data_IF_411282964880
#
_entry.id   IF_411282964880
#
_cell.length_a   1.000
_cell.length_b   1.000
_cell.length_c   1.000
_cell.angle_alpha   90.00
_cell.angle_beta   90.00
_cell.angle_gamma   90.00
#
_symmetry.space_group_name_H-M   'P 1'
#
loop_
_entity.id
_entity.type
_entity.pdbx_description
1 polymer ?
#
# COMPACT_ATOMS: atom_id res chain seq x y z
N UNK A 1 46.66 -13.29 -5.16
CA UNK A 1 45.50 -12.25 -6.40
C UNK A 1 44.41 -11.99 -5.18
N UNK A 2 44.72 -11.65 -4.16
CA UNK A 2 43.55 -11.91 -2.81
C UNK A 2 42.93 -10.46 -2.90
N UNK A 3 42.72 -9.58 -4.44
CA UNK A 3 41.96 -7.75 -4.54
C UNK A 3 40.56 -8.03 -5.33
N UNK A 4 40.26 -9.51 -5.66
CA UNK A 4 39.40 -9.67 -6.72
C UNK A 4 38.55 -10.04 -5.40
N UNK A 5 37.04 -9.35 -5.31
CA UNK A 5 35.89 -9.92 -4.96
C UNK A 5 35.48 -11.25 -5.54
N UNK A 6 35.02 -12.05 -4.43
CA UNK A 6 34.10 -13.43 -4.35
C UNK A 6 33.51 -13.21 -5.77
N UNK A 7 33.71 -14.42 -6.60
CA UNK A 7 32.42 -14.74 -7.86
C UNK A 7 31.08 -14.31 -7.48
N UNK A 8 31.06 -15.02 -5.74
CA UNK A 8 29.33 -15.10 -5.27
C UNK A 8 29.20 -13.91 -4.95
N UNK A 9 30.07 -12.82 -4.11
CA UNK A 9 29.82 -11.15 -4.36
C UNK A 9 29.23 -10.35 -5.90
N UNK A 10 29.73 -10.63 -6.73
CA UNK A 10 29.54 -10.27 -8.13
C UNK A 10 28.15 -10.74 -8.65
N UNK A 11 27.69 -12.32 -8.27
CA UNK A 11 26.29 -12.43 -8.80
C UNK A 11 25.40 -12.36 -7.23
N UNK A 12 25.30 -11.68 -6.32
CA UNK A 12 24.66 -11.37 -5.50
C UNK A 12 24.36 -9.82 -5.59
N UNK A 13 25.47 -9.40 -5.64
CA UNK A 13 25.34 -7.81 -6.32
C UNK A 13 24.49 -7.42 -7.38
N UNK A 14 24.76 -8.73 -8.81
CA UNK A 14 23.50 -8.26 -9.49
C UNK A 14 22.28 -8.52 -9.21
N UNK A 15 22.53 -9.83 -8.62
CA UNK A 15 20.88 -10.18 -8.11
C UNK A 15 20.09 -9.13 -7.40
N UNK A 16 21.03 -8.85 -6.46
CA UNK A 16 20.05 -7.24 -6.03
C UNK A 16 19.77 -6.20 -6.78
N UNK A 17 20.44 -5.81 -7.56
CA UNK A 17 20.28 -4.68 -8.39
C UNK A 17 19.11 -5.02 -9.29
N UNK A 18 19.39 -6.41 -9.89
CA UNK A 18 18.03 -6.42 -10.77
C UNK A 18 16.67 -6.81 -10.10
N UNK A 19 16.85 -7.12 -8.96
CA UNK A 19 15.89 -7.24 -7.97
C UNK A 19 15.16 -5.62 -7.83
N UNK A 20 16.20 -4.61 -7.26
CA UNK A 20 15.67 -3.26 -6.99
C UNK A 20 15.01 -2.85 -8.13
N UNK A 21 15.79 -2.91 -9.78
CA UNK A 21 15.31 -2.34 -11.16
C UNK A 21 13.39 -3.03 -11.21
N UNK A 22 13.43 -4.05 -10.91
CA UNK A 22 11.95 -4.86 -11.23
C UNK A 22 11.36 -4.10 -9.91
N UNK A 23 11.27 -4.44 -8.95
CA UNK A 23 10.75 -3.14 -8.03
C UNK A 23 10.61 -2.16 -7.79
N UNK A 24 11.31 -1.30 -8.62
CA UNK A 24 11.07 0.17 -8.70
C UNK A 24 10.27 0.44 -10.04
N UNK A 25 10.61 -0.73 -11.05
CA UNK A 25 9.41 -0.63 -12.35
C UNK A 25 8.34 -0.94 -11.66
N UNK A 26 7.73 -1.72 -10.65
CA UNK A 26 6.61 -2.10 -10.08
C UNK A 26 6.06 -0.69 -9.58
N UNK A 27 6.62 -0.54 -8.79
CA UNK A 27 6.12 0.73 -7.76
C UNK A 27 5.67 2.51 -9.24
N UNK A 28 6.57 2.28 -9.78
CA UNK A 28 6.17 3.56 -10.94
C UNK A 28 4.95 3.41 -11.84
N UNK A 29 4.45 2.08 -12.01
CA UNK A 29 3.47 1.80 -12.34
C UNK A 29 2.29 2.60 -12.22
N UNK A 30 1.39 3.87 -12.86
CA UNK A 30 0.53 4.64 -12.32
C UNK A 30 -0.37 3.91 -11.98
N UNK A 31 -1.05 4.25 -10.88
CA UNK A 31 -2.68 3.78 -10.26
C UNK A 31 -3.49 4.25 -11.51
N UNK A 32 -4.00 3.23 -11.62
CA UNK A 32 -5.26 3.54 -12.56
C UNK A 32 -5.96 3.64 -11.52
N UNK A 33 -6.57 4.94 -12.23
CA UNK A 33 -7.70 5.58 -11.02
C UNK A 33 -8.56 4.74 -9.87
N UNK A 34 -8.16 4.11 -8.92
CA UNK A 34 -8.70 2.86 -7.89
C UNK A 34 -9.64 3.60 -7.41
N UNK A 35 -10.89 3.66 -8.03
CA UNK A 35 -12.00 3.68 -7.72
C UNK A 35 -12.78 2.86 -6.94
N UNK A 36 -12.40 1.71 -7.08
CA UNK A 36 -13.00 0.11 -7.22
C UNK A 36 -12.07 -0.33 -6.29
N UNK A 37 -12.89 -0.91 -5.24
CA UNK A 37 -12.06 -1.59 -3.86
C UNK A 37 -11.60 -2.79 -3.84
N UNK A 38 -12.05 -3.73 -4.49
CA UNK A 38 -11.53 -5.36 -5.51
C UNK A 38 -10.11 -4.80 -5.79
N UNK A 39 -9.78 -3.26 -7.00
CA UNK A 39 -8.46 -2.82 -7.56
C UNK A 39 -7.48 -2.80 -6.43
N UNK A 40 -7.99 -1.51 -5.56
CA UNK A 40 -7.50 -1.18 -4.04
C UNK A 40 -6.65 -2.74 -3.32
N UNK A 41 -7.90 -3.75 -3.13
CA UNK A 41 -7.12 -4.74 -2.68
C UNK A 41 -6.17 -5.69 -3.30
N UNK A 42 -5.85 -6.24 -4.55
CA UNK A 42 -5.19 -6.13 -5.19
C UNK A 42 -3.98 -5.56 -5.14
N UNK A 43 -4.11 -4.32 -5.41
CA UNK A 43 -2.96 -3.70 -5.48
C UNK A 43 -1.73 -3.53 -4.29
N UNK A 44 -2.69 -3.58 -3.11
CA UNK A 44 -2.05 -4.00 -1.78
C UNK A 44 -1.91 -5.25 -1.56
N UNK A 45 -2.28 -6.35 -1.98
CA UNK A 45 -1.93 -7.73 -2.01
C UNK A 45 -0.19 -8.05 -2.91
N UNK A 46 -0.14 -6.74 -3.99
CA UNK A 46 1.36 -6.71 -4.75
C UNK A 46 2.00 -6.41 -3.80
N UNK A 47 1.59 -4.96 -3.12
CA UNK A 47 2.63 -4.52 -2.41
C UNK A 47 3.36 -5.14 -1.28
N UNK A 48 2.39 -5.93 -0.50
CA UNK A 48 2.57 -6.35 0.66
C UNK A 48 3.39 -7.82 0.42
N UNK A 49 3.46 -8.03 -0.89
CA UNK A 49 4.24 -9.72 -1.78
C UNK A 49 5.48 -8.88 -1.74
N UNK A 50 5.72 -7.72 -2.75
CA UNK A 50 6.78 -6.86 -2.48
C UNK A 50 7.26 -6.32 -1.28
N UNK A 51 6.83 -5.93 0.00
CA UNK A 51 7.61 -6.28 0.97
C UNK A 51 8.21 -7.34 1.67
N UNK A 52 7.57 -8.42 1.67
CA UNK A 52 8.22 -9.92 2.13
C UNK A 52 9.29 -10.28 1.30
N UNK A 53 9.25 -9.83 -0.46
CA UNK A 53 10.66 -10.38 -0.91
C UNK A 53 11.45 -9.47 -0.58
N UNK A 54 11.31 -8.30 -0.72
CA UNK A 54 12.22 -7.31 0.24
C UNK A 54 13.04 -8.03 1.76
N UNK A 55 12.28 -8.30 2.94
CA UNK A 55 12.85 -8.54 3.67
C UNK A 55 13.36 -10.15 3.28
N UNK A 56 13.38 -10.66 2.32
CA UNK A 56 14.19 -11.93 1.44
C UNK A 56 15.50 -11.60 0.82
N UNK A 57 15.48 -10.44 0.81
CA UNK A 57 16.75 -9.69 -0.21
C UNK A 57 17.54 -8.90 0.56
N UNK A 58 16.94 -8.93 1.87
CA UNK A 58 17.89 -8.45 3.23
C UNK A 58 18.87 -9.12 3.79
N UNK A 59 18.89 -10.41 3.60
CA UNK A 59 20.45 -11.18 3.74
C UNK A 59 21.21 -11.12 2.80
N UNK A 60 20.80 -10.64 1.39
CA UNK A 60 22.02 -10.80 0.36
C UNK A 60 22.59 -9.23 0.46
N UNK A 61 21.96 -7.86 1.35
CA UNK A 61 22.60 -6.66 1.08
C UNK A 61 23.47 -6.97 2.67
N UNK A 62 23.10 -7.95 3.78
CA UNK A 62 23.84 -8.06 5.10
C UNK A 62 25.18 -8.76 4.18
N UNK A 63 24.97 -9.62 3.77
CA UNK A 63 26.41 -10.38 3.25
C UNK A 63 27.49 -9.55 2.17
N UNK A 64 26.31 -9.02 1.34
CA UNK A 64 27.66 -7.55 0.34
C UNK A 64 28.08 -6.86 1.52
N UNK A 65 27.80 -6.45 2.36
CA UNK A 65 28.00 -5.42 3.56
C UNK A 65 28.94 -6.13 3.99
N UNK A 66 29.04 -7.24 4.82
CA UNK A 66 30.12 -7.89 5.69
C UNK A 66 31.31 -8.11 4.90
N UNK A 67 31.24 -8.63 3.54
CA UNK A 67 31.98 -8.58 2.47
C UNK A 67 33.06 -7.68 1.60
N UNK A 68 32.33 -6.18 2.03
CA UNK A 68 32.81 -5.30 1.51
C UNK A 68 33.54 -4.63 3.01
N UNK A 69 33.63 -5.08 4.08
CA UNK A 69 33.96 -4.64 5.03
C UNK A 69 35.37 -5.33 5.35
N UNK A 70 35.21 -6.86 4.78
CA UNK A 70 36.30 -7.50 5.37
C UNK A 70 37.31 -7.43 4.05
N UNK A 71 36.92 -6.86 2.35
CA UNK A 71 37.46 -6.77 1.56
C UNK A 71 38.68 -5.60 1.51
N UNK A 72 38.02 -4.26 2.89
CA UNK A 72 38.41 -2.87 3.05
C UNK A 72 39.95 -3.44 3.71
N UNK A 73 39.85 -4.85 4.98
CA UNK A 73 40.76 -4.68 5.89
C UNK A 73 41.72 -5.45 5.02
N UNK A 74 41.42 -6.27 4.38
CA UNK A 74 42.85 -7.03 3.55
C UNK A 74 43.30 -6.80 2.68
N UNK A 75 42.36 -6.08 1.56
CA UNK A 75 43.70 -5.31 0.26
C UNK A 75 43.68 -3.85 0.41
N UNK A 76 43.80 -3.52 -0.78
CA UNK A 76 44.47 -2.26 -0.80
C UNK A 76 43.58 -1.05 -0.78
N UNK A 77 43.77 0.43 0.17
CA UNK A 77 43.27 0.71 0.30
C UNK A 77 41.84 1.49 -0.74
N UNK A 78 42.13 1.66 -1.86
CA UNK A 78 41.46 1.77 -3.09
C UNK A 78 40.90 1.40 -3.38
N UNK A 79 41.06 -0.05 -3.62
CA UNK A 79 39.87 -1.17 -4.04
C UNK A 79 38.87 -1.19 -2.90
N UNK A 80 39.47 -1.05 -1.46
CA UNK A 80 38.18 -1.17 -0.33
C UNK A 80 37.54 0.32 -0.58
N UNK A 81 37.96 1.38 -0.65
CA UNK A 81 36.92 3.34 -1.11
C UNK A 81 35.89 2.65 -2.12
N UNK A 82 36.48 1.99 -3.27
CA UNK A 82 35.90 1.54 -4.55
C UNK A 82 34.30 0.99 -4.23
N UNK A 83 34.81 -0.56 -3.51
CA UNK A 83 34.01 -1.51 -3.11
C UNK A 83 32.48 -0.67 -2.10
N UNK A 84 33.54 0.27 -1.48
CA UNK A 84 32.43 0.89 -0.22
C UNK A 84 31.41 1.71 -0.89
N UNK A 85 32.27 2.79 -1.78
CA UNK A 85 31.34 3.54 -2.58
C UNK A 85 30.08 3.18 -3.29
N UNK A 86 30.36 1.85 -3.96
CA UNK A 86 29.27 1.42 -4.70
C UNK A 86 28.34 0.52 -3.94
N UNK A 87 28.66 -0.12 -2.98
CA UNK A 87 27.78 -0.33 -1.75
C UNK A 87 27.03 0.85 -1.24
N UNK A 88 27.29 1.97 -0.94
CA UNK A 88 26.24 3.10 -0.28
C UNK A 88 25.24 3.21 -1.20
N UNK A 89 25.81 3.33 -2.83
CA UNK A 89 24.82 4.21 -3.21
C UNK A 89 23.53 2.77 -3.67
N UNK A 90 24.27 1.33 -3.60
CA UNK A 90 23.01 0.59 -3.38
C UNK A 90 22.50 0.40 -2.27
N UNK A 91 22.93 0.77 -1.20
CA UNK A 91 22.20 0.86 0.43
C UNK A 91 21.27 2.26 -0.06
N UNK A 92 21.79 3.23 0.08
CA UNK A 92 20.85 4.57 -0.55
C UNK A 92 19.70 4.34 -1.22
N UNK A 93 19.60 3.35 -2.16
CA UNK A 93 18.54 3.21 -3.88
C UNK A 93 17.79 2.09 -3.00
N UNK A 94 18.41 0.95 -1.81
CA UNK A 94 17.43 -0.17 -0.67
C UNK A 94 16.50 0.59 0.01
N UNK A 95 17.09 1.98 0.87
CA UNK A 95 16.30 2.33 2.01
C UNK A 95 15.27 3.57 0.81
N UNK A 96 15.56 4.02 -0.07
CA UNK A 96 14.82 4.83 -0.94
C UNK A 96 13.38 3.97 -1.37
N UNK A 97 13.74 3.01 -1.83
CA UNK A 97 13.12 2.15 -2.73
C UNK A 97 11.84 1.30 -1.22
N UNK A 98 12.26 0.89 -0.29
CA UNK A 98 11.91 0.82 1.16
C UNK A 98 10.49 1.74 1.86
N UNK A 99 11.32 2.96 1.74
CA UNK A 99 10.22 3.86 2.26
C UNK A 99 9.80 4.22 1.63
N UNK A 100 9.80 4.06 -0.03
CA UNK A 100 8.37 4.55 -0.95
C UNK A 100 7.47 3.48 -0.72
N UNK A 101 7.94 1.88 -0.42
CA UNK A 101 6.94 0.75 -0.64
C UNK A 101 5.95 1.11 0.26
N UNK A 102 7.05 1.24 1.88
CA UNK A 102 6.14 1.43 2.92
C UNK A 102 5.02 2.66 2.71
N UNK A 103 5.61 3.53 2.68
CA UNK A 103 4.56 5.00 2.24
C UNK A 103 3.08 4.97 1.03
N UNK A 104 3.63 4.16 -0.28
CA UNK A 104 2.48 3.70 -0.65
C UNK A 104 1.93 2.35 -0.64
N UNK A 105 2.29 1.24 0.49
CA UNK A 105 1.07 0.49 1.05
C UNK A 105 0.11 1.09 2.39
N UNK A 106 0.44 1.76 3.47
CA UNK A 106 0.14 3.49 4.28
C UNK A 106 -1.13 3.76 3.54
N UNK A 107 -0.63 4.13 2.60
CA UNK A 107 -1.39 5.45 1.32
C UNK A 107 -2.65 4.57 1.30
N UNK A 108 -2.54 3.65 1.02
CA UNK A 108 -3.46 2.84 -0.31
C UNK A 108 -4.23 2.01 1.01
N UNK A 109 -3.95 1.57 2.01
CA UNK A 109 -5.14 1.11 3.24
C UNK A 109 -5.67 2.71 3.66
N UNK A 110 -5.09 3.65 4.02
CA UNK A 110 -5.86 4.39 4.69
C UNK A 110 -6.78 5.07 3.67
N UNK A 111 -6.86 4.93 2.48
CA UNK A 111 -7.78 5.05 1.32
C UNK A 111 -8.66 4.46 1.11
N UNK A 112 -8.61 3.54 1.54
CA UNK A 112 -9.50 1.44 1.02
C UNK A 112 -10.10 2.10 2.58
N UNK A 113 -9.97 2.33 3.81
CA UNK A 113 -10.31 2.70 5.13
C UNK A 113 -11.41 3.82 4.83
N UNK A 114 -11.16 5.23 4.18
CA UNK A 114 -12.10 5.94 3.92
C UNK A 114 -13.09 5.55 3.12
N UNK A 115 -12.76 4.87 2.17
CA UNK A 115 -13.79 4.50 1.15
C UNK A 115 -14.38 3.63 1.58
N UNK A 116 -14.13 2.58 2.25
CA UNK A 116 -15.41 1.62 3.43
C UNK A 116 -16.19 2.75 3.81
N UNK A 117 -15.57 3.30 4.58
CA UNK A 117 -16.60 4.02 5.37
C UNK A 117 -17.12 4.78 4.90
N UNK A 118 -17.44 5.58 3.98
CA UNK A 118 -18.02 6.77 2.59
C UNK A 118 -18.99 5.55 2.17
N UNK A 119 -18.90 4.15 1.75
CA UNK A 119 -20.00 3.19 1.13
C UNK A 119 -20.58 2.35 2.34
N UNK A 120 -19.95 2.91 3.58
CA UNK A 120 -20.92 1.90 4.83
C UNK A 120 -22.21 3.49 5.20
N UNK A 121 -21.57 4.67 5.43
CA UNK A 121 -22.28 5.77 5.32
C UNK A 121 -23.36 6.39 4.72
N UNK A 122 -23.16 5.91 2.99
CA UNK A 122 -24.08 6.04 1.92
C UNK A 122 -25.20 5.09 2.04
N UNK A 123 -24.86 3.94 2.66
CA UNK A 123 -25.52 2.34 2.60
C UNK A 123 -26.42 2.83 3.62
N UNK A 124 -25.93 3.72 5.16
CA UNK A 124 -26.87 3.87 6.57
C UNK A 124 -27.59 5.16 5.59
N UNK A 125 -27.43 6.01 5.07
CA UNK A 125 -28.24 7.19 4.93
C UNK A 125 -29.13 6.89 3.68
N UNK A 126 -29.15 5.79 2.73
CA UNK A 126 -29.81 5.15 1.59
C UNK A 126 -31.50 4.21 2.49
N UNK A 127 -31.10 3.15 3.83
CA UNK A 127 -31.96 3.34 4.29
C UNK A 127 -32.53 3.61 5.10
N UNK A 128 -32.19 4.93 5.58
CA UNK A 128 -33.08 5.78 6.46
C UNK A 128 -33.83 6.21 5.82
N UNK A 129 -33.38 7.15 4.75
CA UNK A 129 -34.64 8.10 3.60
C UNK A 129 -35.25 6.81 3.12
N UNK A 130 -35.17 5.36 2.71
CA UNK A 130 -36.27 4.32 2.43
C UNK A 130 -37.28 4.22 3.58
N UNK A 131 -36.74 4.33 4.92
CA UNK A 131 -37.85 4.26 5.69
C UNK A 131 -38.31 5.38 6.40
N UNK A 132 -38.14 6.52 5.98
CA UNK A 132 -38.70 7.89 6.12
C UNK A 132 -40.02 8.17 4.65
N UNK A 133 -39.19 7.78 3.70
CA UNK A 133 -40.12 7.30 2.52
C UNK A 133 -41.72 6.56 3.08
N UNK A 134 -41.12 5.04 3.39
CA UNK A 134 -42.25 4.52 4.43
C UNK A 134 -43.18 5.10 5.33
N UNK A 135 -42.21 5.87 5.96
CA UNK A 135 -43.45 6.38 7.01
C UNK A 135 -44.27 7.61 6.39
N UNK A 136 -43.62 8.17 5.79
CA UNK A 136 -44.41 9.46 5.11
C UNK A 136 -45.80 8.93 4.66
N UNK A 137 -45.24 7.65 3.59
CA UNK A 137 -46.14 7.24 2.88
C UNK A 137 -47.98 6.60 3.47
N UNK A 138 -47.33 6.17 4.67
CA UNK A 138 -48.14 5.38 6.37
C UNK A 138 -48.93 6.12 6.80
N UNK A 139 -48.28 7.59 6.73
CA UNK A 139 -48.88 8.20 7.92
C UNK A 139 -49.53 9.36 7.15
N UNK A 140 -49.48 9.91 5.91
CA UNK A 140 -49.65 10.57 5.21
C UNK A 140 -51.71 10.39 5.10
N UNK A 141 -51.77 8.98 4.87
CA UNK A 141 -53.22 8.49 4.26
C UNK A 141 -54.36 8.84 6.13
N UNK A 142 -53.00 8.37 7.25
CA UNK A 142 -54.11 8.70 8.49
C UNK A 142 -54.25 9.96 8.92
N UNK A 143 -53.78 10.90 8.89
CA UNK A 143 -54.02 12.00 8.96
C UNK A 143 -55.03 12.33 8.31
N UNK A 144 -54.97 12.15 7.38
CA UNK A 144 -56.34 12.11 6.14
C UNK A 144 -57.87 11.59 6.94
N UNK A 145 -57.54 10.58 7.22
CA UNK A 145 -58.86 9.66 8.41
C UNK A 145 -58.92 10.66 9.87
N UNK A 146 -57.98 11.34 10.34
CA UNK A 146 -57.97 11.95 11.65
C UNK A 146 -58.76 12.81 11.40
N UNK A 147 -58.78 14.22 10.10
CA UNK A 147 -59.21 15.08 9.53
C UNK A 147 -60.68 14.85 9.30
N UNK A 148 -61.01 13.65 8.20
CA UNK A 148 -62.61 13.49 8.30
C UNK A 148 -63.15 12.96 9.68
N UNK A 149 -62.51 12.35 10.66
CA UNK A 149 -62.99 11.78 12.06
C UNK A 149 -62.79 13.03 12.97
N UNK A 150 -62.32 14.35 13.14
CA UNK A 150 -62.74 15.13 13.32
C UNK A 150 -64.14 15.99 13.20
N UNK A 151 -64.03 16.30 11.46
CA UNK A 151 -65.32 16.82 11.10
C UNK A 151 -66.63 15.96 11.66
N UNK A 152 -66.21 14.40 11.84
CA UNK A 152 -67.79 13.68 12.33
C UNK A 152 -67.76 14.06 13.44
N UNK A 153 -67.13 14.11 14.17
CA UNK A 153 -67.57 14.66 15.95
C UNK A 153 -67.95 15.86 16.01
N UNK A 154 -67.63 17.11 15.43
CA UNK A 154 -68.38 18.25 15.49
C UNK A 154 -69.64 17.86 15.35
N UNK A 155 -69.85 17.41 14.22
CA UNK A 155 -71.31 17.36 13.36
C UNK A 155 -71.69 16.43 14.53
N UNK A 156 -71.78 16.09 15.51
CA UNK A 156 -72.31 15.49 16.81
C UNK A 156 -73.04 16.39 17.38
#
# INVERSE_FOLDING_TARGET
SDSLPPAHYKETMNTILMWMQQSETKLSMPQVAIAEYETMEQRLRELKALQSSLQEQQKGLTYLSTTVEELSRRGPAEVGRSYRSELEVVLGRWKKLSAQLAEQCQKLEERMTKLQRFQNDTRTLKKWMAEVDVFLKEEWPALGDSEALEKQLEQC
#
